data_IF_277246196432
#
_entry.id   IF_277246196432
#
_cell.length_a   1.000
_cell.length_b   1.000
_cell.length_c   1.000
_cell.angle_alpha   90.00
_cell.angle_beta   90.00
_cell.angle_gamma   90.00
#
_symmetry.space_group_name_H-M   'P 1'
#
loop_
_entity.id
_entity.type
_entity.pdbx_description
1 polymer ?
#
# COMPACT_ATOMS: atom_id res chain seq x y z
N UNK A 1 -28.23 -1.14 14.71
CA UNK A 1 -27.84 0.20 14.01
C UNK A 1 -26.98 -0.18 12.96
N UNK A 2 -27.53 -0.54 11.87
CA UNK A 2 -26.47 -0.52 10.66
C UNK A 2 -25.76 0.82 10.11
N UNK A 3 -24.10 0.54 10.25
CA UNK A 3 -23.54 1.56 10.23
C UNK A 3 -23.58 1.52 8.82
N UNK A 4 -24.25 2.48 8.29
CA UNK A 4 -24.32 2.31 6.19
C UNK A 4 -22.91 2.86 5.94
N UNK A 5 -22.13 2.27 5.09
CA UNK A 5 -21.53 2.83 4.20
C UNK A 5 -21.39 3.94 3.79
N UNK A 6 -20.15 5.05 3.78
CA UNK A 6 -20.43 6.46 3.21
C UNK A 6 -19.68 6.03 1.91
N UNK A 7 -20.22 6.99 1.07
CA UNK A 7 -19.65 6.46 -0.52
C UNK A 7 -20.10 8.13 -0.96
N UNK A 8 -18.68 8.62 -1.76
CA UNK A 8 -18.77 9.65 -3.13
C UNK A 8 -18.13 8.94 -4.60
N UNK A 9 -18.36 9.91 -5.06
CA UNK A 9 -18.43 9.34 -6.36
C UNK A 9 -18.09 10.45 -7.57
N UNK A 10 -17.11 10.46 -8.92
CA UNK A 10 -16.92 10.83 -9.64
C UNK A 10 -17.92 11.92 -10.18
N UNK A 11 -17.88 12.88 -11.35
CA UNK A 11 -18.72 13.60 -11.65
C UNK A 11 -18.40 14.10 -12.96
N UNK A 12 -18.69 13.66 -14.07
CA UNK A 12 -17.68 14.32 -15.57
C UNK A 12 -17.19 12.95 -16.00
N UNK A 13 -16.73 12.10 -15.71
CA UNK A 13 -16.22 10.64 -16.19
C UNK A 13 -16.84 9.90 -17.16
N UNK A 14 -18.35 10.47 -17.18
CA UNK A 14 -18.97 9.64 -17.85
C UNK A 14 -19.10 10.28 -19.67
N UNK A 15 -18.41 11.20 -19.95
CA UNK A 15 -18.14 11.62 -20.93
C UNK A 15 -17.06 10.91 -21.70
N UNK A 16 -16.59 9.95 -20.65
CA UNK A 16 -15.00 9.21 -21.47
C UNK A 16 -15.61 7.64 -21.26
N UNK A 17 -15.78 7.33 -19.56
CA UNK A 17 -16.23 6.01 -19.42
C UNK A 17 -17.74 5.23 -19.93
N UNK A 18 -18.07 6.50 -19.88
CA UNK A 18 -19.92 6.44 -20.20
C UNK A 18 -20.49 6.01 -18.76
N UNK A 19 -19.77 6.09 -17.60
CA UNK A 19 -19.92 5.91 -16.42
C UNK A 19 -19.17 6.41 -15.36
N UNK A 20 -19.79 6.66 -13.96
CA UNK A 20 -18.49 6.85 -12.97
C UNK A 20 -18.19 6.13 -12.09
N UNK A 21 -17.09 6.54 -11.84
CA UNK A 21 -16.56 5.81 -10.61
C UNK A 21 -17.04 6.23 -9.15
N UNK A 22 -17.73 5.11 -8.32
CA UNK A 22 -17.76 4.97 -6.75
C UNK A 22 -17.12 4.29 -6.31
N UNK A 23 -16.44 4.67 -4.85
CA UNK A 23 -16.06 4.38 -3.58
C UNK A 23 -16.87 4.41 -2.97
N UNK A 24 -16.76 3.41 -2.11
CA UNK A 24 -18.00 3.01 -0.58
C UNK A 24 -16.41 2.63 0.45
N UNK A 25 -16.93 3.22 1.89
CA UNK A 25 -15.91 2.94 2.85
C UNK A 25 -16.51 3.27 4.32
N UNK A 26 -16.28 3.05 5.35
CA UNK A 26 -16.88 2.25 6.97
C UNK A 26 -17.02 3.43 7.54
N UNK A 27 -15.65 4.95 8.09
CA UNK A 27 -15.74 6.36 8.45
C UNK A 27 -15.74 6.89 7.06
N UNK A 28 -16.26 8.22 8.09
CA UNK A 28 -16.39 9.49 7.76
C UNK A 28 -14.96 10.03 7.33
N UNK A 29 -14.16 9.96 8.58
CA UNK A 29 -12.47 10.47 8.06
C UNK A 29 -11.74 10.23 6.63
N UNK A 30 -12.43 9.28 6.39
CA UNK A 30 -11.76 8.47 4.87
C UNK A 30 -12.12 9.27 3.64
N UNK A 31 -13.42 10.41 4.01
CA UNK A 31 -13.39 11.15 3.10
C UNK A 31 -12.79 12.13 2.10
N UNK A 32 -11.71 12.45 2.93
CA UNK A 32 -10.57 12.83 2.30
C UNK A 32 -9.66 12.16 1.28
N UNK A 33 -9.14 10.74 1.93
CA UNK A 33 -8.38 10.32 1.18
C UNK A 33 -9.42 9.66 -0.01
N UNK A 34 -11.06 9.42 0.12
CA UNK A 34 -11.56 9.01 -1.02
C UNK A 34 -12.16 9.55 -2.31
N UNK A 35 -11.60 10.97 -1.11
CA UNK A 35 -12.10 11.96 -2.73
C UNK A 35 -10.31 12.50 -3.37
N UNK A 36 -9.14 12.33 -2.55
CA UNK A 36 -7.81 12.18 -3.24
C UNK A 36 -8.24 10.65 -4.44
N UNK A 37 -8.27 9.49 -4.13
CA UNK A 37 -7.92 8.29 -4.79
C UNK A 37 -8.97 8.78 -5.88
N UNK A 38 -10.07 9.10 -5.77
CA UNK A 38 -11.26 9.41 -7.16
C UNK A 38 -10.64 10.73 -7.99
N UNK A 39 -9.77 12.02 -7.53
CA UNK A 39 -9.31 12.80 -8.69
C UNK A 39 -8.16 11.79 -9.02
N UNK A 40 -7.58 11.10 -8.61
CA UNK A 40 -6.39 10.59 -8.79
C UNK A 40 -7.09 9.56 -10.13
N UNK A 41 -8.09 8.55 -10.23
CA UNK A 41 -8.61 8.14 -10.97
C UNK A 41 -8.99 9.19 -12.35
N UNK A 42 -9.70 10.30 -11.69
CA UNK A 42 -10.24 11.04 -12.83
C UNK A 42 -8.41 11.62 -13.74
N UNK A 43 -7.56 12.16 -13.22
CA UNK A 43 -6.60 12.51 -13.37
C UNK A 43 -6.08 11.36 -14.72
N UNK A 44 -5.66 9.74 -14.39
CA UNK A 44 -5.61 8.71 -14.83
C UNK A 44 -6.44 8.59 -16.41
N UNK A 45 -8.12 8.64 -15.91
CA UNK A 45 -8.68 8.77 -17.46
C UNK A 45 -8.46 10.26 -18.40
N UNK A 46 -8.04 11.28 -17.24
CA UNK A 46 -7.78 12.93 -18.75
C UNK A 46 -6.19 12.36 -19.33
N UNK A 47 -5.46 11.63 -19.17
CA UNK A 47 -4.57 11.02 -19.04
C UNK A 47 -4.94 9.97 -20.30
N UNK A 48 -5.84 9.56 -20.87
CA UNK A 48 -6.37 8.78 -22.02
C UNK A 48 -6.69 7.35 -21.77
N UNK A 49 -6.22 6.96 -20.53
CA UNK A 49 -6.00 5.61 -19.83
C UNK A 49 -7.84 5.28 -19.54
N UNK A 50 -7.96 4.00 -19.64
CA UNK A 50 -9.53 3.60 -19.64
C UNK A 50 -9.41 2.42 -18.62
N UNK A 51 -10.27 2.70 -17.92
CA UNK A 51 -10.95 2.06 -16.35
C UNK A 51 -12.13 1.17 -16.71
N UNK A 52 -12.02 -0.13 -16.97
CA UNK A 52 -13.24 -1.70 -16.73
C UNK A 52 -13.50 -2.20 -15.79
N UNK A 53 -14.44 -2.90 -15.96
CA UNK A 53 -14.85 -4.01 -15.18
C UNK A 53 -14.16 -4.48 -14.78
N UNK A 54 -13.41 -5.88 -13.69
CA UNK A 54 -12.34 -6.42 -13.44
C UNK A 54 -10.90 -5.40 -13.54
N UNK A 55 -10.65 -4.38 -13.88
CA UNK A 55 -9.42 -3.71 -13.58
C UNK A 55 -8.79 -3.55 -12.22
N UNK A 56 -8.05 -3.62 -11.96
CA UNK A 56 -7.41 -3.21 -11.09
C UNK A 56 -6.35 -1.64 -10.91
N UNK A 57 -6.01 -0.61 -9.76
CA UNK A 57 -5.31 0.14 -9.66
C UNK A 57 -4.68 0.25 -8.13
N UNK A 58 -3.63 0.38 -8.18
CA UNK A 58 -2.92 0.40 -6.92
C UNK A 58 -2.87 1.99 -6.57
N UNK A 59 -3.41 1.89 -5.00
CA UNK A 59 -3.98 3.10 -4.17
C UNK A 59 -3.05 3.06 -2.87
N UNK A 60 -1.51 4.07 -3.28
CA UNK A 60 -0.43 3.48 -1.98
C UNK A 60 0.35 1.69 -2.57
N UNK A 61 0.28 1.08 -1.52
CA UNK A 61 0.51 0.06 -1.14
C UNK A 61 -0.31 -0.88 -1.52
N UNK A 62 -1.98 -0.84 -1.17
CA UNK A 62 -2.76 -1.58 -1.56
C UNK A 62 -3.57 -1.64 -2.99
N UNK A 63 -4.24 -2.60 -3.13
CA UNK A 63 -4.60 -2.73 -4.91
C UNK A 63 -6.56 -2.40 -5.04
N UNK A 64 -7.13 -1.50 -5.27
CA UNK A 64 -8.35 -1.57 -5.69
C UNK A 64 -8.92 -2.16 -7.27
N UNK A 65 -9.91 -2.94 -6.95
CA UNK A 65 -10.61 -3.39 -8.26
C UNK A 65 -11.42 -2.33 -8.42
N UNK A 66 -11.80 -2.42 -9.43
CA UNK A 66 -13.22 -1.76 -10.33
C UNK A 66 -14.09 -3.06 -11.16
N UNK A 67 -15.17 -2.77 -10.63
CA UNK A 67 -16.43 -4.06 -10.27
C UNK A 67 -17.77 -3.02 -11.27
N UNK A 68 -18.55 -3.12 -12.78
CA UNK A 68 -19.45 -2.42 -13.03
C UNK A 68 -20.68 -3.34 -12.37
N UNK A 69 -21.57 -2.45 -11.74
CA UNK A 69 -22.61 -2.82 -11.39
C UNK A 69 -23.68 -1.85 -11.41
N UNK A 70 -24.96 -2.22 -11.69
CA UNK A 70 -25.99 -1.16 -11.92
C UNK A 70 -25.69 0.15 -12.76
N UNK A 71 -24.54 0.22 -14.02
CA UNK A 71 -24.36 1.17 -14.55
C UNK A 71 -22.95 2.23 -13.81
N UNK A 72 -22.70 1.95 -12.67
CA UNK A 72 -21.87 2.39 -12.31
C UNK A 72 -20.36 1.38 -11.86
N UNK A 73 -19.07 2.10 -11.96
CA UNK A 73 -18.20 1.42 -11.43
C UNK A 73 -17.92 1.48 -10.10
N UNK A 74 -18.14 0.24 -9.22
CA UNK A 74 -18.06 -0.03 -7.79
C UNK A 74 -16.80 -0.22 -7.24
N UNK A 75 -15.54 0.17 -6.52
CA UNK A 75 -14.54 0.26 -6.20
C UNK A 75 -15.15 -0.92 -5.20
N UNK A 76 -13.82 -2.37 -5.30
CA UNK A 76 -13.88 -3.66 -4.24
C UNK A 76 -12.33 -3.52 -4.14
N UNK A 77 -11.88 -4.19 -3.01
CA UNK A 77 -10.60 -4.36 -2.56
C UNK A 77 -10.55 -5.78 -2.37
N UNK A 78 -9.15 -5.84 -1.65
CA UNK A 78 -8.79 -7.28 -1.59
C UNK A 78 -8.91 -7.57 0.58
N UNK A 79 -9.45 -8.38 1.29
CA UNK A 79 -9.66 -8.86 2.57
C UNK A 79 -8.24 -8.02 3.06
N UNK A 80 -8.16 -9.01 4.58
CA UNK A 80 -7.15 -8.37 5.09
C UNK A 80 -6.21 -10.14 4.74
N UNK A 81 -6.80 -11.27 4.34
CA UNK A 81 -5.92 -12.28 4.11
C UNK A 81 -5.55 -12.46 2.53
N UNK A 82 -5.59 -10.98 1.47
CA UNK A 82 -5.79 -11.07 -0.12
C UNK A 82 -6.10 -12.60 -0.63
N UNK A 83 -7.46 -13.19 -0.30
CA UNK A 83 -8.10 -14.05 -0.77
C UNK A 83 -9.37 -13.99 -2.15
N UNK A 84 -10.22 -12.85 -0.93
CA UNK A 84 -11.52 -12.17 -1.31
C UNK A 84 -11.71 -11.52 -1.63
N UNK A 85 -12.18 -10.87 -2.85
CA UNK A 85 -13.08 -9.36 -3.01
C UNK A 85 -14.09 -8.60 -2.39
N UNK A 86 -13.71 -7.75 -1.73
CA UNK A 86 -14.83 -7.11 -0.30
C UNK A 86 -15.41 -5.36 -1.32
N UNK A 87 -16.53 -5.52 -1.18
CA UNK A 87 -16.75 -4.39 -1.65
C UNK A 87 -16.53 -3.31 -0.85
N UNK A 88 -15.77 -1.90 -1.58
CA UNK A 88 -15.62 -0.50 -1.01
C UNK A 88 -14.11 -0.52 -0.97
N UNK A 89 -13.63 -0.03 -0.23
CA UNK A 89 -11.92 0.46 -0.42
C UNK A 89 -11.14 0.94 0.75
N UNK A 90 -12.41 0.51 1.83
CA UNK A 90 -11.89 1.10 3.46
C UNK A 90 -10.34 0.83 3.87
N UNK A 91 -9.91 -0.07 3.67
CA UNK A 91 -8.48 -0.58 3.54
C UNK A 91 -7.32 0.32 3.17
N UNK A 92 -7.79 0.23 1.48
CA UNK A 92 -7.04 0.86 0.64
C UNK A 92 -6.97 2.38 1.03
N UNK A 93 -7.82 3.14 1.27
CA UNK A 93 -8.03 4.98 1.85
C UNK A 93 -7.17 4.86 2.77
N UNK A 94 -7.74 3.48 3.87
CA UNK A 94 -6.84 4.07 5.04
C UNK A 94 -5.32 3.17 5.83
N UNK A 95 -4.74 2.95 4.63
CA UNK A 95 -3.46 2.39 4.70
C UNK A 95 -2.96 3.28 3.39
N UNK A 96 -3.58 4.21 2.76
CA UNK A 96 -2.91 5.52 1.87
C UNK A 96 -2.75 6.65 3.12
N UNK A 97 -3.44 6.67 4.02
CA UNK A 97 -3.80 7.79 4.84
C UNK A 97 -2.29 7.73 5.72
N UNK A 98 -2.45 6.52 5.88
CA UNK A 98 -1.51 6.32 7.34
C UNK A 98 -0.19 6.05 6.93
N UNK A 99 0.18 5.33 5.36
CA UNK A 99 1.52 5.81 4.93
C UNK A 99 1.78 7.10 4.76
N UNK A 100 0.88 8.45 4.32
CA UNK A 100 1.27 9.51 4.18
C UNK A 100 1.72 10.03 5.44
N UNK A 101 0.76 9.83 6.41
CA UNK A 101 0.75 10.15 7.94
C UNK A 101 2.37 9.88 8.01
N UNK A 102 2.68 8.75 7.94
CA UNK A 102 3.97 8.00 8.40
C UNK A 102 5.58 8.88 8.04
N UNK A 103 5.13 9.23 6.41
CA UNK A 103 6.04 9.68 5.54
C UNK A 103 6.21 11.21 6.33
N UNK A 104 5.62 11.86 5.95
CA UNK A 104 5.22 13.24 6.54
C UNK A 104 5.63 13.44 8.17
N UNK A 105 5.61 12.80 8.59
CA UNK A 105 6.12 13.09 10.27
C UNK A 105 7.75 12.56 10.50
N UNK A 106 8.30 12.27 9.39
CA UNK A 106 9.52 12.02 9.25
C UNK A 106 10.18 12.85 8.01
N UNK A 107 9.68 13.61 7.29
CA UNK A 107 9.95 14.41 6.34
C UNK A 107 10.61 13.34 5.20
N UNK A 108 9.68 12.52 5.28
CA UNK A 108 10.78 11.65 3.79
C UNK A 108 9.76 11.91 2.67
N UNK A 109 9.95 11.93 1.48
CA UNK A 109 9.12 11.47 0.37
C UNK A 109 8.02 10.21 0.58
N UNK A 110 7.11 10.00 -0.61
CA UNK A 110 5.87 9.06 -0.27
C UNK A 110 5.98 8.12 -1.62
N UNK A 111 6.75 6.86 -1.26
CA UNK A 111 7.25 6.04 -2.32
C UNK A 111 6.65 4.73 -2.31
N UNK A 112 5.19 3.86 -2.13
CA UNK A 112 4.87 2.95 -1.82
C UNK A 112 5.26 1.79 -2.98
N UNK A 113 5.98 0.85 -2.35
CA UNK A 113 5.76 -0.50 -3.44
C UNK A 113 4.31 -1.11 -3.75
N UNK A 114 4.73 -1.76 -4.57
CA UNK A 114 3.89 -3.02 -4.94
C UNK A 114 3.34 -3.90 -4.08
N UNK A 115 1.96 -4.21 -3.59
CA UNK A 115 1.68 -5.13 -2.91
C UNK A 115 1.99 -6.98 -3.31
N UNK A 116 2.81 -6.50 -4.81
CA UNK A 116 3.19 -7.69 -5.56
C UNK A 116 5.21 -7.94 -5.51
N UNK A 117 5.61 -6.20 -5.80
CA UNK A 117 6.99 -6.59 -5.14
C UNK A 117 7.37 -7.51 -3.46
N UNK A 118 8.63 -7.95 -3.93
CA UNK A 118 9.46 -9.05 -2.97
C UNK A 118 10.45 -8.12 -2.35
N UNK A 119 10.24 -8.25 -0.98
CA UNK A 119 11.21 -8.78 -0.05
C UNK A 119 12.08 -9.30 0.85
N UNK A 120 12.84 -9.34 1.25
CA UNK A 120 13.97 -10.25 1.80
C UNK A 120 14.12 -10.02 3.55
N UNK A 121 13.46 -11.59 3.58
CA UNK A 121 13.05 -11.14 5.08
C UNK A 121 13.97 -12.54 5.70
N UNK A 122 14.74 -12.22 7.16
CA UNK A 122 14.91 -13.42 8.00
C UNK A 122 13.90 -14.30 8.89
N UNK A 123 14.50 -15.24 9.17
CA UNK A 123 13.51 -15.98 9.98
C UNK A 123 13.00 -14.87 11.37
N UNK A 124 11.89 -15.43 11.50
CA UNK A 124 11.07 -14.50 12.81
C UNK A 124 10.39 -13.23 12.52
N UNK A 125 10.17 -12.51 10.91
CA UNK A 125 9.16 -11.51 10.52
C UNK A 125 8.08 -11.99 10.97
N UNK A 126 7.84 -13.68 9.80
CA UNK A 126 6.22 -13.71 9.84
C UNK A 126 5.73 -14.22 11.25
N UNK A 127 6.74 -14.29 12.27
CA UNK A 127 6.20 -14.93 13.39
C UNK A 127 6.23 -14.07 14.27
N UNK A 128 6.20 -12.67 14.17
CA UNK A 128 5.74 -11.45 14.88
C UNK A 128 7.39 -11.01 15.53
N UNK A 129 8.18 -11.77 15.46
CA UNK A 129 9.20 -10.94 16.17
C UNK A 129 9.96 -9.91 16.20
N UNK A 130 10.30 -8.60 17.23
CA UNK A 130 10.52 -8.04 16.71
C UNK A 130 11.54 -7.13 15.63
N UNK A 131 11.44 -6.11 14.93
CA UNK A 131 12.24 -6.03 13.80
C UNK A 131 13.01 -5.27 13.40
N UNK A 132 14.27 -5.57 12.41
CA UNK A 132 15.38 -4.13 12.35
C UNK A 132 15.09 -4.69 10.51
N UNK A 133 14.67 -3.23 10.28
CA UNK A 133 13.84 -3.05 8.63
C UNK A 133 15.12 -1.86 7.83
N UNK A 134 15.24 -1.60 6.14
CA UNK A 134 16.10 -0.91 5.98
C UNK A 134 15.59 -1.10 4.11
N UNK A 135 15.66 0.08 3.37
CA UNK A 135 15.00 -0.41 2.35
C UNK A 135 16.17 0.06 1.02
N UNK A 136 16.96 -0.87 0.60
CA UNK A 136 17.71 -0.35 -0.69
C UNK A 136 16.95 0.03 -1.79
N UNK A 137 17.37 1.07 -2.76
CA UNK A 137 17.45 1.06 -4.05
C UNK A 137 17.16 -0.15 -4.78
N UNK A 138 16.01 -0.64 -5.69
CA UNK A 138 15.52 -2.00 -5.92
C UNK A 138 15.21 -1.81 -7.41
N UNK A 139 15.14 -2.93 -8.24
CA UNK A 139 14.38 -3.16 -9.66
C UNK A 139 13.28 -3.61 -9.20
N UNK A 140 12.18 -2.69 -10.49
CA UNK A 140 10.81 -2.79 -10.08
C UNK A 140 9.90 -4.27 -8.98
N UNK A 141 10.49 -5.42 -9.48
CA UNK A 141 9.99 -6.40 -9.09
C UNK A 141 9.92 -6.76 -7.77
N UNK A 142 11.31 -6.44 -6.92
CA UNK A 142 11.67 -6.14 -5.88
C UNK A 142 11.29 -4.19 -4.78
N UNK A 143 11.04 -4.92 -4.00
CA UNK A 143 10.77 -3.16 -2.83
C UNK A 143 11.63 -2.42 -2.61
N UNK A 144 12.59 -3.34 -2.23
CA UNK A 144 14.07 -2.80 -1.60
C UNK A 144 14.28 -3.23 -0.33
N UNK A 145 13.05 -3.16 0.20
CA UNK A 145 12.88 -3.93 2.13
C UNK A 145 13.62 -4.89 2.34
N UNK A 146 14.49 -4.95 3.05
CA UNK A 146 15.44 -6.27 4.07
C UNK A 146 14.62 -6.10 5.37
N UNK A 147 13.73 -7.04 5.93
CA UNK A 147 12.99 -7.14 7.36
C UNK A 147 14.07 -7.97 8.31
N UNK A 148 14.44 -7.99 9.09
CA UNK A 148 15.35 -8.87 9.52
C UNK A 148 14.77 -9.05 11.11
N UNK A 149 15.36 -10.01 11.57
CA UNK A 149 15.08 -10.28 13.43
C UNK A 149 16.47 -10.48 14.22
N UNK A 150 16.45 -10.25 15.56
CA UNK A 150 17.50 -10.76 16.46
C UNK A 150 17.96 -12.33 15.72
N UNK A 151 17.20 -13.25 14.88
CA UNK A 151 17.42 -14.34 14.66
C UNK A 151 18.41 -14.37 13.65
N UNK A 152 18.37 -12.79 12.64
CA UNK A 152 19.47 -13.23 11.82
C UNK A 152 20.74 -13.20 12.12
N UNK A 153 21.79 -13.60 11.45
CA UNK A 153 22.92 -14.48 11.69
C UNK A 153 23.92 -13.57 11.19
N UNK A 154 23.33 -12.38 10.15
CA UNK A 154 24.13 -11.71 9.05
C UNK A 154 24.71 -12.62 7.46
N UNK A 155 24.18 -13.84 7.86
CA UNK A 155 24.29 -14.44 6.15
C UNK A 155 23.21 -13.95 5.39
N UNK A 156 23.28 -13.17 4.13
CA UNK A 156 22.29 -12.89 2.84
C UNK A 156 21.22 -13.74 2.20
N UNK A 157 22.55 -14.80 2.48
CA UNK A 157 21.72 -16.89 1.89
C UNK A 157 20.87 -16.98 2.57
N UNK A 158 20.64 -16.58 3.89
CA UNK A 158 19.44 -17.69 4.68
C UNK A 158 18.47 -16.72 4.73
N UNK A 159 17.84 -15.21 3.47
CA UNK A 159 17.01 -14.49 3.68
C UNK A 159 16.06 -15.04 2.72
N UNK A 160 14.98 -15.35 2.84
CA UNK A 160 13.83 -15.44 1.92
C UNK A 160 13.29 -14.20 1.53
N UNK A 161 12.98 -14.66 -0.23
CA UNK A 161 12.38 -13.83 -0.31
C UNK A 161 10.98 -13.98 -0.77
N UNK A 162 10.04 -13.05 -0.42
CA UNK A 162 8.58 -12.95 -0.16
C UNK A 162 7.82 -11.53 -0.51
N UNK A 163 7.01 -12.11 -1.24
CA UNK A 163 5.94 -11.23 -1.72
C UNK A 163 5.73 -10.39 -0.59
N UNK A 164 5.26 -8.77 -0.52
CA UNK A 164 4.75 -7.89 0.49
C UNK A 164 3.75 -8.27 1.12
N UNK A 165 2.86 -8.73 0.17
CA UNK A 165 1.34 -8.95 0.68
C UNK A 165 1.38 -10.19 1.73
N UNK A 166 2.39 -11.11 1.40
CA UNK A 166 2.15 -12.01 2.67
C UNK A 166 2.48 -11.53 4.11
N UNK A 167 3.92 -10.68 3.61
CA UNK A 167 4.37 -10.19 4.63
C UNK A 167 3.43 -9.41 5.70
N UNK A 168 2.43 -8.23 4.20
CA UNK A 168 1.60 -7.63 5.07
C UNK A 168 0.22 -8.19 6.22
N UNK A 169 0.33 -9.24 5.09
CA UNK A 169 -0.83 -10.39 6.11
C UNK A 169 -0.61 -10.75 7.00
N UNK A 170 0.68 -11.08 7.46
CA UNK A 170 1.35 -11.54 9.16
C UNK A 170 1.37 -10.62 10.22
N UNK A 171 1.65 -9.41 9.63
CA UNK A 171 2.80 -7.82 9.89
C UNK A 171 1.89 -6.83 9.49
N UNK A 172 0.71 -6.74 10.01
CA UNK A 172 -0.04 -5.15 9.28
C UNK A 172 0.54 -4.15 10.33
N UNK A 173 1.01 -4.35 10.93
CA UNK A 173 1.89 -3.26 11.83
C UNK A 173 2.66 -2.62 10.91
N UNK A 174 3.32 -2.89 9.79
CA UNK A 174 4.42 -2.77 9.27
C UNK A 174 4.16 -1.90 8.17
N UNK A 175 2.77 -2.31 7.47
CA UNK A 175 2.46 -1.48 6.07
C UNK A 175 2.35 -0.05 6.26
N UNK A 176 1.87 0.76 7.03
CA UNK A 176 2.45 1.86 7.41
C UNK A 176 3.76 2.68 6.94
N UNK A 177 4.75 2.16 7.21
CA UNK A 177 5.99 2.38 7.21
C UNK A 177 6.57 1.47 5.87
N UNK A 178 6.52 0.81 4.89
CA UNK A 178 6.97 0.34 3.57
C UNK A 178 6.36 1.01 2.85
N UNK A 179 6.34 2.83 2.49
CA UNK A 179 5.98 3.35 1.84
C UNK A 179 7.06 4.91 1.87
N UNK A 180 7.84 4.49 3.13
CA UNK A 180 9.15 4.96 3.41
C UNK A 180 10.22 4.58 2.10
N UNK A 181 10.67 5.81 1.34
CA UNK A 181 12.04 5.23 0.24
C UNK A 181 13.01 5.01 0.54
N UNK A 182 13.70 4.56 -0.46
CA UNK A 182 14.87 4.06 -0.81
C UNK A 182 16.20 4.75 0.30
N UNK A 183 16.91 4.53 1.49
CA UNK A 183 17.66 5.03 2.72
C UNK A 183 17.13 4.67 3.61
N UNK A 184 15.46 4.55 3.72
CA UNK A 184 14.65 4.73 5.09
C UNK A 184 14.97 3.31 5.38
N UNK A 185 15.22 3.74 6.51
CA UNK A 185 15.26 2.79 8.17
C UNK A 185 14.15 2.36 9.11
N UNK A 186 14.01 1.57 10.03
CA UNK A 186 13.59 1.25 10.95
C UNK A 186 13.74 -0.23 12.08
N UNK A 187 13.40 0.28 13.07
CA UNK A 187 14.15 -1.31 14.35
C UNK A 187 13.42 -0.60 15.77
N UNK A 188 12.57 -1.98 15.92
CA UNK A 188 11.36 -1.97 16.69
C UNK A 188 12.08 -2.66 17.98
N UNK A 189 13.26 -3.39 17.36
CA UNK A 189 14.09 -4.54 18.42
C UNK A 189 14.78 -4.05 19.72
N UNK A 190 14.77 -2.67 19.57
CA UNK A 190 15.50 -2.17 21.12
C UNK A 190 14.71 -1.24 21.64
N UNK A 191 14.48 0.04 20.63
CA UNK A 191 13.74 1.18 20.44
C UNK A 191 13.66 1.79 19.53
N UNK A 192 12.28 1.83 19.52
CA UNK A 192 10.99 2.36 17.88
C UNK A 192 12.06 3.42 17.84
N UNK A 193 13.01 3.19 16.28
CA UNK A 193 13.15 4.57 15.56
C UNK A 193 12.86 4.28 14.20
N UNK A 194 12.56 5.12 13.71
CA UNK A 194 12.71 5.62 12.18
C UNK A 194 13.20 6.54 11.88
N UNK A 195 14.11 6.14 10.48
CA UNK A 195 15.13 7.54 10.09
C UNK A 195 15.46 6.75 8.54
N UNK A 196 16.31 8.13 8.57
CA UNK A 196 17.12 7.65 6.63
C UNK A 196 18.79 7.91 6.60
N UNK A 197 19.19 7.16 5.75
CA UNK A 197 20.43 7.20 5.43
C UNK A 197 20.87 7.56 4.10
N UNK A 198 21.61 8.68 4.18
CA UNK A 198 22.12 8.63 2.94
C UNK A 198 22.67 7.82 2.07
N UNK A 199 23.86 7.15 2.44
CA UNK A 199 25.02 6.55 2.13
C UNK A 199 23.88 4.97 1.35
N UNK A 200 22.95 4.80 2.42
CA UNK A 200 22.03 3.73 2.15
C UNK A 200 21.40 4.05 0.45
N UNK A 201 20.64 5.22 0.18
CA UNK A 201 19.82 5.47 -0.40
C UNK A 201 20.47 6.02 -1.77
N UNK A 202 22.34 5.92 -1.74
CA UNK A 202 22.45 6.66 -2.80
C UNK A 202 23.67 5.28 -3.54
N UNK A 203 23.44 3.72 -2.91
CA UNK A 203 23.49 2.74 -3.25
C UNK A 203 23.20 2.00 -4.72
N UNK A 204 23.89 1.53 -5.34
CA UNK A 204 23.31 1.29 -7.37
C UNK A 204 22.43 -0.19 -6.38
N UNK A 205 21.16 -0.39 -7.26
CA UNK A 205 20.01 -1.33 -7.64
C UNK A 205 21.11 -2.65 -7.83
#
# INVERSE_FOLDING_TARGET
MEEGATSCRTSGLEATLRTEVQVSFESAELLGPAREFLFRVGDYVCEGNRIESGQTMSHGFWVVRFCAEDGILNTYEFDDKWLDSVPGATRALTYWRDQKATCEAVDSDFDPPLANAKAAISAGVIEGDPIEAIRYPAPPHMSGWYLTTARYDGNVESLKVVHLHHVTQARPDLLRHLALPPGSYFDFSKSPKVGFSQEVASEQP
#
